data_IF_627852287827
#
_entry.id   IF_627852287827
#
_cell.length_a   1.000
_cell.length_b   1.000
_cell.length_c   1.000
_cell.angle_alpha   90.00
_cell.angle_beta   90.00
_cell.angle_gamma   90.00
#
_symmetry.space_group_name_H-M   'P 1'
#
loop_
_entity.id
_entity.type
_entity.pdbx_description
1 polymer ?
#
# COMPACT_ATOMS: atom_id res chain seq x y z
N UNK A 1 -10.53 -10.97 1.04
CA UNK A 1 -10.08 -9.63 0.60
C UNK A 1 -8.44 -9.98 0.95
N UNK A 2 -7.65 -11.14 1.74
CA UNK A 2 -5.98 -11.56 1.03
C UNK A 2 -6.20 -11.92 -0.19
N UNK A 3 -6.80 -13.37 -0.35
CA UNK A 3 -6.70 -14.01 -1.54
C UNK A 3 -6.91 -13.00 -2.86
N UNK A 4 -8.04 -11.67 -2.87
CA UNK A 4 -8.35 -10.89 -3.46
C UNK A 4 -7.10 -10.42 -4.13
N UNK A 5 -6.25 -9.63 -3.23
CA UNK A 5 -5.29 -8.46 -3.53
C UNK A 5 -4.53 -9.53 -4.22
N UNK A 6 -3.61 -10.54 -4.06
CA UNK A 6 -2.71 -11.51 -3.97
C UNK A 6 -3.27 -12.06 -5.63
N UNK A 7 -4.54 -12.13 -6.14
CA UNK A 7 -4.88 -12.43 -7.45
C UNK A 7 -4.66 -11.43 -8.45
N UNK A 8 -4.90 -9.69 -7.43
CA UNK A 8 -4.59 -8.46 -8.13
C UNK A 8 -3.42 -8.72 -8.57
N UNK A 9 -2.15 -8.89 -7.32
CA UNK A 9 -1.08 -8.82 -7.78
C UNK A 9 0.14 -9.76 -8.61
N UNK A 10 -1.00 -10.71 -8.83
CA UNK A 10 -0.45 -11.31 -9.76
C UNK A 10 -1.27 -11.46 -11.33
N UNK A 11 -2.18 -11.09 -11.61
CA UNK A 11 -3.26 -11.40 -12.77
C UNK A 11 -3.86 -9.79 -12.94
N UNK A 12 -3.19 -8.78 -12.29
CA UNK A 12 -3.58 -7.37 -12.41
C UNK A 12 -5.38 -7.29 -11.94
N UNK A 13 -5.75 -5.98 -11.73
CA UNK A 13 -6.64 -4.97 -11.15
C UNK A 13 -8.06 -5.39 -12.23
N UNK A 14 -9.03 -6.22 -11.64
CA UNK A 14 -10.02 -6.90 -12.13
C UNK A 14 -11.68 -6.31 -11.29
N UNK A 15 -11.42 -5.72 -10.28
CA UNK A 15 -12.14 -5.28 -9.20
C UNK A 15 -11.38 -4.51 -8.54
N UNK A 16 -12.52 -3.39 -8.09
CA UNK A 16 -11.73 -2.20 -7.18
C UNK A 16 -12.68 -2.17 -6.06
N UNK A 17 -14.03 -2.96 -5.68
CA UNK A 17 -14.15 -2.73 -4.52
C UNK A 17 -13.73 -2.66 -3.14
N UNK A 18 -12.66 -3.94 -3.70
CA UNK A 18 -11.75 -4.21 -1.85
C UNK A 18 -10.62 -2.92 -1.71
N UNK A 19 -10.28 -2.67 -3.16
CA UNK A 19 -9.32 -1.30 -2.62
C UNK A 19 -10.06 -0.04 -2.48
N UNK A 20 -11.26 0.25 -2.90
CA UNK A 20 -11.85 1.35 -2.59
C UNK A 20 -12.54 1.06 -0.98
N UNK A 21 -13.12 0.00 -0.14
CA UNK A 21 -13.00 -0.47 1.44
C UNK A 21 -11.73 -0.04 1.91
N UNK A 22 -10.42 -0.37 1.29
CA UNK A 22 -9.42 0.20 2.27
C UNK A 22 -9.41 1.48 2.08
N UNK A 23 -9.49 1.94 0.78
CA UNK A 23 -9.35 3.93 0.90
C UNK A 23 -10.04 4.44 2.16
N UNK A 24 -11.38 3.77 2.21
CA UNK A 24 -12.39 4.71 3.16
C UNK A 24 -12.04 4.14 4.17
N UNK A 25 -11.28 3.26 4.48
CA UNK A 25 -11.16 2.65 6.42
C UNK A 25 -9.71 3.68 6.80
N UNK A 26 -8.98 4.39 5.55
CA UNK A 26 -8.00 5.42 6.16
C UNK A 26 -8.31 6.90 6.04
N UNK A 27 -9.70 7.01 6.36
CA UNK A 27 -10.47 8.87 6.14
C UNK A 27 -10.12 8.69 7.43
N UNK A 28 -9.45 8.53 8.84
CA UNK A 28 -8.79 9.23 9.55
C UNK A 28 -7.25 9.22 9.85
N UNK A 29 -6.49 8.71 8.49
CA UNK A 29 -5.27 8.78 8.19
C UNK A 29 -4.93 10.31 7.50
N UNK A 30 -3.70 10.63 8.36
CA UNK A 30 -3.45 12.10 7.41
C UNK A 30 -3.15 11.88 6.35
N UNK A 31 -2.79 12.66 4.60
CA UNK A 31 -2.65 12.34 3.86
C UNK A 31 -0.97 12.63 3.71
N UNK A 32 -0.17 12.89 4.40
CA UNK A 32 1.19 13.28 4.82
C UNK A 32 1.89 11.82 5.42
N UNK A 33 1.54 11.28 6.12
CA UNK A 33 1.46 9.48 6.47
C UNK A 33 1.83 8.96 4.93
N UNK A 34 0.68 8.68 4.48
CA UNK A 34 0.52 7.68 3.25
C UNK A 34 1.43 8.30 2.30
N UNK A 35 1.57 9.64 2.03
CA UNK A 35 2.23 10.11 1.11
C UNK A 35 3.85 9.70 0.70
N UNK A 36 4.38 9.75 2.18
CA UNK A 36 6.13 9.22 2.55
C UNK A 36 5.66 7.85 2.06
N UNK A 37 5.18 6.88 2.25
CA UNK A 37 5.68 5.72 2.11
C UNK A 37 5.12 5.45 0.83
N UNK A 38 4.58 6.38 -0.29
CA UNK A 38 4.03 6.16 -1.90
C UNK A 38 5.36 6.78 -2.49
N UNK A 39 5.77 7.68 -1.69
CA UNK A 39 6.85 8.36 -2.55
C UNK A 39 8.04 7.65 -2.46
N UNK A 40 7.99 6.46 -1.48
CA UNK A 40 9.28 5.32 -1.59
C UNK A 40 9.17 4.84 -2.67
N UNK A 41 7.88 3.63 -2.89
CA UNK A 41 7.91 3.35 -3.68
C UNK A 41 7.54 3.53 -5.36
N UNK A 42 7.24 5.20 -5.42
CA UNK A 42 7.74 5.64 -6.85
C UNK A 42 9.10 5.81 -7.09
N UNK A 43 9.96 5.78 -6.16
CA UNK A 43 11.49 6.32 -6.30
C UNK A 43 11.50 4.46 -6.70
N UNK A 44 11.65 3.79 -6.08
CA UNK A 44 11.79 2.12 -6.38
C UNK A 44 11.06 2.06 -7.78
N UNK A 45 10.07 2.49 -8.35
CA UNK A 45 9.61 2.33 -9.41
C UNK A 45 10.08 2.84 -10.70
N UNK A 46 10.85 4.16 -10.73
CA UNK A 46 11.87 5.08 -11.33
C UNK A 46 12.47 4.67 -12.01
N UNK A 47 13.30 3.95 -10.92
CA UNK A 47 14.82 3.07 -11.10
C UNK A 47 15.11 2.06 -10.25
N UNK A 48 13.81 1.10 -10.89
CA UNK A 48 13.87 -0.53 -10.33
C UNK A 48 15.40 -1.35 -10.69
N UNK A 49 15.99 -1.50 -11.74
CA UNK A 49 16.82 -2.08 -11.93
C UNK A 49 17.94 -2.04 -10.76
N UNK A 50 17.96 -0.63 -10.26
CA UNK A 50 19.08 -0.51 -9.04
C UNK A 50 18.59 -0.37 -7.75
N UNK A 51 16.91 -0.31 -7.70
CA UNK A 51 16.42 0.03 -6.37
C UNK A 51 15.72 -1.36 -6.11
N UNK A 52 15.54 -2.59 -6.96
CA UNK A 52 14.16 -3.73 -6.44
C UNK A 52 14.93 -3.71 -5.05
N UNK A 53 16.11 -4.16 -4.73
CA UNK A 53 16.28 -4.41 -3.62
C UNK A 53 15.93 -3.70 -1.89
N UNK A 54 15.15 -2.38 -2.34
CA UNK A 54 14.44 -1.64 -1.65
C UNK A 54 13.17 -2.20 -1.23
N UNK A 55 12.80 -3.18 -2.42
CA UNK A 55 10.94 -3.44 -1.74
C UNK A 55 11.10 -3.86 -0.69
N UNK A 56 11.54 -4.41 -0.48
CA UNK A 56 11.87 -5.65 1.09
C UNK A 56 11.72 -4.63 2.13
N UNK A 57 12.14 -3.07 2.47
CA UNK A 57 12.01 -2.36 2.90
C UNK A 57 10.36 -1.82 3.42
N UNK A 58 9.75 -2.08 2.16
CA UNK A 58 8.64 -1.49 2.21
C UNK A 58 7.62 -2.21 3.19
N UNK A 59 7.92 -3.09 3.80
CA UNK A 59 7.42 -3.58 5.01
C UNK A 59 7.43 -3.22 6.29
N UNK A 60 8.64 -2.77 6.61
CA UNK A 60 9.10 -2.57 7.99
C UNK A 60 8.92 -1.11 7.88
N UNK A 61 8.68 -0.21 7.06
CA UNK A 61 8.21 1.16 6.66
C UNK A 61 6.79 1.24 6.98
N UNK A 62 5.98 0.26 6.83
CA UNK A 62 4.65 0.14 7.08
C UNK A 62 4.45 -0.61 8.66
N UNK A 63 4.96 -1.33 9.28
CA UNK A 63 5.04 -2.07 10.31
C UNK A 63 5.27 0.16 11.19
N UNK A 64 6.51 0.09 11.10
CA UNK A 64 6.46 1.44 11.65
C UNK A 64 5.90 2.34 11.76
N UNK A 65 5.16 2.70 10.56
CA UNK A 65 3.57 3.52 10.38
C UNK A 65 2.57 3.12 11.29
N UNK A 66 2.28 1.48 11.30
CA UNK A 66 1.32 1.22 12.32
C UNK A 66 2.04 0.96 13.85
N UNK A 67 3.17 1.20 14.30
CA UNK A 67 3.67 0.94 15.46
C UNK A 67 3.15 2.55 16.32
N UNK A 68 3.51 3.50 15.76
CA UNK A 68 3.17 4.90 15.57
C UNK A 68 1.67 5.37 16.30
N UNK A 69 1.08 4.72 15.00
CA UNK A 69 -0.41 4.90 15.06
C UNK A 69 -1.25 3.80 16.33
N UNK A 70 -0.74 2.90 16.65
CA UNK A 70 -1.78 1.72 17.69
C UNK A 70 -1.35 3.01 18.85
N UNK A 71 -0.24 4.03 18.91
CA UNK A 71 -0.29 5.19 20.46
C UNK A 71 -1.75 5.90 19.91
N UNK A 72 -1.70 6.25 18.60
CA UNK A 72 -2.85 7.14 18.31
C UNK A 72 -4.56 6.68 18.29
N UNK A 73 -5.03 5.38 18.32
CA UNK A 73 -6.02 4.55 18.14
C UNK A 73 -6.23 4.60 16.71
N UNK A 74 -5.51 4.54 15.52
CA UNK A 74 -5.84 4.35 14.27
C UNK A 74 -6.14 3.16 13.60
N UNK A 75 -7.07 2.49 13.16
CA UNK A 75 -7.09 1.24 13.07
C UNK A 75 -6.53 1.04 11.49
N UNK A 76 -7.61 2.13 10.72
CA UNK A 76 -7.23 1.82 9.30
C UNK A 76 -5.82 1.24 8.97
N UNK A 77 -5.11 2.27 9.51
CA UNK A 77 -3.54 1.67 9.36
C UNK A 77 -2.57 -0.19 9.53
N UNK A 78 -3.54 -0.28 10.79
CA UNK A 78 -3.29 -2.38 11.09
C UNK A 78 -3.65 -2.70 9.29
N UNK A 79 -5.10 -2.39 9.53
CA UNK A 79 -5.93 -3.14 8.50
C UNK A 79 -4.80 -3.22 6.99
N UNK A 80 -4.48 -1.86 6.77
CA UNK A 80 -3.84 -1.53 5.70
C UNK A 80 -2.20 -2.21 5.51
N UNK A 81 -1.68 -2.46 6.57
CA UNK A 81 -0.53 -2.85 7.18
C UNK A 81 -0.96 -4.96 6.65
N UNK A 82 -1.58 -5.09 7.49
CA UNK A 82 -2.40 -6.52 6.96
C UNK A 82 -2.81 -6.88 5.75
N UNK A 83 -3.09 -5.84 4.88
CA UNK A 83 -3.43 -6.02 3.76
C UNK A 83 -2.59 -6.46 2.31
N UNK A 84 -1.30 -5.11 2.73
CA UNK A 84 0.01 -4.75 1.73
C UNK A 84 1.05 -5.80 2.21
N UNK A 85 1.44 -5.79 3.42
CA UNK A 85 2.83 -6.67 3.73
C UNK A 85 2.96 -8.01 3.50
N UNK A 86 1.63 -8.95 3.17
CA UNK A 86 1.62 -10.36 2.50
C UNK A 86 1.89 -9.79 1.18
N UNK A 87 1.42 -9.10 0.13
CA UNK A 87 1.78 -8.51 -0.87
C UNK A 87 3.75 -7.76 -1.36
N UNK A 88 4.00 -7.18 -0.72
CA UNK A 88 5.21 -7.05 -0.69
C UNK A 88 6.29 -8.01 -0.34
N UNK A 89 6.04 -9.47 0.20
CA UNK A 89 6.43 -11.01 0.35
C UNK A 89 6.77 -11.53 -1.11
N UNK A 90 5.48 -11.42 -1.74
CA UNK A 90 5.14 -11.90 -2.96
C UNK A 90 5.57 -11.02 -4.22
N UNK A 91 6.43 -9.70 -4.31
CA UNK A 91 6.20 -9.13 -5.44
C UNK A 91 7.63 -10.16 -5.49
N UNK A 92 8.92 -10.57 -4.85
CA UNK A 92 10.19 -11.14 -5.07
C UNK A 92 10.94 -10.05 -6.17
N UNK A 93 11.26 -9.33 -5.79
CA UNK A 93 11.68 -8.40 -7.11
C UNK A 93 11.69 -8.58 -8.53
N UNK A 94 10.17 -8.98 -8.68
CA UNK A 94 9.51 -9.04 -10.15
C UNK A 94 8.83 -7.50 -10.03
N UNK A 95 9.60 -7.26 -11.28
CA UNK A 95 9.11 -6.04 -11.96
C UNK A 95 7.79 -5.71 -12.20
N UNK A 96 6.80 -6.86 -12.94
CA UNK A 96 5.55 -7.19 -13.26
C UNK A 96 4.51 -6.89 -12.15
N UNK A 97 4.88 -7.85 -10.79
CA UNK A 97 4.14 -7.92 -9.87
C UNK A 97 4.58 -6.25 -9.02
N UNK A 98 5.67 -5.89 -8.95
CA UNK A 98 5.87 -4.82 -8.31
C UNK A 98 4.92 -3.19 -9.21
N UNK A 99 4.69 -3.30 -10.31
CA UNK A 99 3.83 -2.49 -11.30
C UNK A 99 2.19 -2.53 -10.65
N UNK A 100 2.50 -3.81 -10.47
CA UNK A 100 0.91 -4.43 -10.16
C UNK A 100 0.58 -3.77 -8.79
N UNK A 101 1.29 -3.98 -7.90
CA UNK A 101 1.58 -3.25 -6.35
C UNK A 101 1.08 -2.15 -6.16
N UNK A 102 2.08 -1.47 -6.78
CA UNK A 102 1.69 0.16 -7.46
C UNK A 102 0.79 0.66 -7.70
N UNK A 103 -0.09 -0.09 -8.41
CA UNK A 103 -1.55 0.37 -9.22
C UNK A 103 -2.65 0.06 -7.91
N UNK A 104 -2.25 -1.13 -7.33
CA UNK A 104 -3.39 -1.26 -5.63
C UNK A 104 -2.95 -0.51 -4.85
N UNK A 105 -1.56 -0.16 -4.43
CA UNK A 105 -1.45 1.25 -3.60
C UNK A 105 -2.44 2.48 -3.83
N UNK A 106 -2.01 2.97 -5.42
CA UNK A 106 -2.67 3.89 -5.84
C UNK A 106 -4.20 4.15 -6.15
N UNK A 107 -4.83 3.03 -6.21
CA UNK A 107 -6.18 2.86 -6.58
C UNK A 107 -6.40 3.16 -4.69
N UNK A 108 -5.76 2.53 -3.51
CA UNK A 108 -6.11 3.00 -2.45
C UNK A 108 -6.10 4.58 -2.11
N UNK A 109 -5.22 4.64 -1.69
CA UNK A 109 -4.87 6.10 -2.28
C UNK A 109 -5.62 7.14 -2.96
N UNK A 110 -6.65 7.04 -3.68
CA UNK A 110 -7.29 7.66 -4.72
C UNK A 110 -9.02 7.11 -3.88
N UNK A 111 -9.34 6.30 -3.51
CA UNK A 111 -10.39 6.35 -2.79
C UNK A 111 -10.24 6.86 -1.08
N UNK A 112 -9.25 6.85 -0.85
CA UNK A 112 -8.65 7.63 0.71
C UNK A 112 -8.90 8.81 0.23
N UNK A 113 -8.40 9.70 -0.78
CA UNK A 113 -8.57 10.94 -1.25
C UNK A 113 -10.51 11.38 -1.62
N UNK A 114 -10.87 10.39 -2.13
CA UNK A 114 -12.23 10.35 -2.41
C UNK A 114 -13.65 10.64 -1.15
N UNK A 115 -12.98 9.86 -0.03
CA UNK A 115 -13.79 10.01 0.84
C UNK A 115 -13.10 10.63 1.89
N UNK A 116 -12.31 11.76 1.90
CA UNK A 116 -12.12 12.80 2.40
C UNK A 116 -11.15 12.45 3.70
N UNK A 117 -10.03 11.85 3.29
CA UNK A 117 -8.60 12.03 4.04
C UNK A 117 -8.00 12.81 4.72
N UNK A 118 -8.01 13.11 5.63
CA UNK A 118 -7.18 14.61 6.11
C UNK A 118 -6.13 14.99 6.19
N UNK A 119 -6.25 16.56 5.36
CA UNK A 119 -4.96 16.80 5.29
C UNK A 119 -3.91 16.92 6.32
#
# INVERSE_FOLDING_TARGET
>A
MKQTLEDMLSNGIKDLSALEDLGKDLKEIKTTQIRKFFGSMRQIQADFGNRSGEIIMLEPRLAYAKGKAKKESQPGLDKLYKSLSPLIKKIDNDKAKFDSFVRIVEAIVAYHKYYGGQE
#
